data_IF_983817570411
#
_entry.id   IF_983817570411
#
_cell.length_a   1.000
_cell.length_b   1.000
_cell.length_c   1.000
_cell.angle_alpha   90.00
_cell.angle_beta   90.00
_cell.angle_gamma   90.00
#
_symmetry.space_group_name_H-M   'P 1'
#
loop_
_entity.id
_entity.type
_entity.pdbx_description
1 polymer ?
#
# COMPACT_ATOMS: atom_id res chain seq x y z
N UNK A 1 27.84 53.99 -20.97
CA UNK A 1 27.50 53.01 -21.24
C UNK A 1 27.00 52.29 -19.81
N UNK A 2 25.56 52.35 -19.76
CA UNK A 2 25.20 52.18 -18.14
C UNK A 2 24.61 50.49 -18.60
N UNK A 3 25.17 49.49 -17.48
CA UNK A 3 24.78 48.48 -17.11
C UNK A 3 23.09 48.58 -16.45
N UNK A 4 22.55 47.74 -17.00
CA UNK A 4 20.88 47.51 -16.57
C UNK A 4 21.49 46.41 -15.30
N UNK A 5 21.40 46.43 -14.54
CA UNK A 5 20.88 45.01 -13.86
C UNK A 5 19.54 44.44 -13.80
N UNK A 6 19.13 43.30 -14.28
CA UNK A 6 18.14 42.79 -14.49
C UNK A 6 18.18 41.63 -12.77
N UNK A 7 16.83 42.39 -12.04
CA UNK A 7 16.79 41.80 -10.96
C UNK A 7 15.56 40.49 -11.04
N UNK A 8 16.19 39.20 -11.18
CA UNK A 8 15.42 37.92 -11.33
C UNK A 8 14.48 37.43 -10.20
N UNK A 9 13.35 38.01 -9.68
CA UNK A 9 12.92 37.73 -8.85
C UNK A 9 12.55 36.25 -8.53
N UNK A 10 13.03 35.29 -8.36
CA UNK A 10 12.69 33.96 -8.09
C UNK A 10 11.51 33.63 -7.26
N UNK A 11 10.29 32.99 -7.61
CA UNK A 11 9.08 33.45 -6.97
C UNK A 11 9.41 31.74 -6.54
N UNK A 12 10.18 31.27 -5.28
CA UNK A 12 10.27 29.83 -4.73
C UNK A 12 8.29 29.26 -4.72
N UNK A 13 8.26 28.69 -5.04
CA UNK A 13 6.56 27.99 -5.38
C UNK A 13 6.76 27.01 -4.31
N UNK A 14 6.70 27.21 -2.48
CA UNK A 14 6.49 26.04 -2.20
C UNK A 14 5.21 25.49 -2.66
N UNK A 15 5.34 24.19 -2.93
CA UNK A 15 4.23 23.03 -2.95
C UNK A 15 3.76 23.09 -1.68
N UNK A 16 2.32 23.72 -1.61
CA UNK A 16 1.25 23.22 -1.06
C UNK A 16 0.59 22.14 -0.44
N UNK A 17 1.29 21.07 0.05
CA UNK A 17 0.82 20.11 -0.31
C UNK A 17 -0.49 19.04 0.27
N UNK A 18 -1.17 19.39 -0.61
CA UNK A 18 -2.55 18.60 -0.35
C UNK A 18 -2.80 17.39 -0.50
N UNK A 19 -3.09 16.59 0.75
CA UNK A 19 -3.84 14.97 0.78
C UNK A 19 -3.83 14.70 -1.10
N UNK A 20 -3.27 13.96 -1.42
CA UNK A 20 -3.17 13.67 -2.93
C UNK A 20 -3.01 12.58 -2.89
N UNK A 21 -3.38 11.17 -3.97
CA UNK A 21 -3.17 10.03 -4.01
C UNK A 21 -2.45 9.64 -5.63
N UNK A 22 -0.96 9.84 -5.42
CA UNK A 22 -0.29 9.61 -6.25
C UNK A 22 -0.02 8.32 -7.32
N UNK A 23 0.37 8.36 -8.03
CA UNK A 23 0.49 7.26 -9.08
C UNK A 23 2.42 6.63 -8.68
N UNK A 24 2.86 5.69 -8.19
CA UNK A 24 4.06 5.85 -7.98
C UNK A 24 4.40 4.36 -9.24
N UNK A 25 6.00 4.02 -8.98
CA UNK A 25 6.22 3.24 -9.53
C UNK A 25 7.70 2.35 -8.79
N UNK A 26 7.72 1.17 -8.50
CA UNK A 26 9.20 0.69 -7.71
C UNK A 26 9.83 0.11 -8.83
N UNK A 27 10.74 0.27 -9.36
CA UNK A 27 11.94 -0.73 -10.04
C UNK A 27 12.40 -1.70 -9.45
N UNK A 28 12.48 -3.34 -9.12
CA UNK A 28 13.34 -3.67 -9.30
C UNK A 28 14.72 -3.43 -9.11
N UNK A 29 15.09 -3.69 -8.10
CA UNK A 29 17.11 -3.47 -7.82
C UNK A 29 17.61 -4.89 -9.16
N UNK A 30 17.19 -5.44 -9.35
CA UNK A 30 17.96 -6.42 -10.14
C UNK A 30 16.78 -7.26 -11.45
N UNK A 31 17.48 -7.77 -12.31
CA UNK A 31 16.89 -7.92 -13.11
C UNK A 31 15.59 -9.40 -13.01
N UNK A 32 15.65 -9.65 -12.04
CA UNK A 32 14.29 -10.72 -11.35
C UNK A 32 13.99 -10.16 -10.59
N UNK A 33 13.69 -9.32 -10.02
CA UNK A 33 12.49 -8.59 -9.06
C UNK A 33 11.57 -7.84 -9.98
N UNK A 34 10.41 -7.93 -9.45
CA UNK A 34 9.05 -7.61 -10.33
C UNK A 34 9.35 -6.14 -9.90
N UNK A 35 8.86 -5.12 -10.95
CA UNK A 35 8.41 -3.68 -10.88
C UNK A 35 6.86 -3.89 -10.56
N UNK A 36 6.99 -2.94 -9.26
CA UNK A 36 5.66 -3.00 -8.90
C UNK A 36 5.01 -1.07 -9.13
N UNK A 37 3.76 -0.77 -9.89
CA UNK A 37 3.06 -0.22 -9.95
C UNK A 37 2.06 0.44 -9.03
N UNK A 38 2.12 1.15 -8.08
CA UNK A 38 1.47 1.75 -7.34
C UNK A 38 0.66 2.80 -6.54
N UNK A 39 -0.34 3.05 -6.06
CA UNK A 39 -1.01 4.28 -5.60
C UNK A 39 -0.83 4.26 -3.93
N UNK A 40 -0.07 5.56 -4.15
CA UNK A 40 0.63 6.14 -2.67
C UNK A 40 -0.63 7.26 -2.10
N UNK A 41 -0.77 7.30 -1.15
CA UNK A 41 -1.56 8.30 -0.34
C UNK A 41 -0.78 9.12 1.48
N UNK A 42 -0.60 9.90 1.11
CA UNK A 42 0.06 10.48 2.43
C UNK A 42 -1.26 11.56 2.91
N UNK A 43 -1.29 11.42 4.42
CA UNK A 43 -1.76 12.00 5.51
C UNK A 43 -1.56 14.03 4.84
N UNK A 44 -3.12 14.27 5.01
CA UNK A 44 -3.01 15.74 4.98
C UNK A 44 -1.82 16.57 5.91
N UNK A 45 -1.41 16.12 7.38
CA UNK A 45 -0.72 17.19 7.85
C UNK A 45 0.41 16.31 7.81
N UNK A 46 0.90 15.51 7.06
CA UNK A 46 2.28 14.52 7.26
C UNK A 46 3.37 15.33 6.52
N UNK A 47 3.06 17.18 6.08
CA UNK A 47 4.06 17.45 5.79
C UNK A 47 4.11 19.25 7.54
N UNK A 48 3.53 19.29 7.51
CA UNK A 48 3.19 19.95 8.91
C UNK A 48 3.61 19.52 9.83
N UNK A 49 3.07 18.26 10.23
CA UNK A 49 3.71 17.44 11.22
C UNK A 49 5.14 16.75 11.18
N UNK A 50 6.21 16.79 11.72
CA UNK A 50 7.73 16.72 10.78
C UNK A 50 8.00 15.71 12.01
N UNK A 51 7.22 15.59 13.42
CA UNK A 51 7.63 14.39 14.29
C UNK A 51 6.40 13.56 14.73
N UNK A 52 5.37 13.15 13.98
CA UNK A 52 4.72 12.17 13.75
C UNK A 52 5.39 11.06 13.21
N UNK A 53 5.68 10.14 13.55
CA UNK A 53 5.49 8.65 12.81
C UNK A 53 3.99 8.40 12.49
N UNK A 54 3.52 8.11 11.28
CA UNK A 54 2.61 7.96 10.70
C UNK A 54 2.05 6.80 10.37
N UNK A 55 1.27 6.02 10.87
CA UNK A 55 0.42 4.67 10.43
C UNK A 55 0.57 4.19 8.93
N UNK A 56 1.06 3.18 8.69
CA UNK A 56 1.04 2.39 7.40
C UNK A 56 -0.11 1.35 7.21
N UNK A 57 -1.06 1.30 5.97
CA UNK A 57 -2.17 0.28 5.59
C UNK A 57 -1.41 -0.09 4.07
N UNK A 58 -1.48 -0.93 3.73
CA UNK A 58 -1.53 -1.76 2.77
C UNK A 58 -2.52 -2.58 2.61
N UNK A 59 -3.11 -1.95 0.94
CA UNK A 59 -4.08 -2.76 0.53
C UNK A 59 -3.48 -3.77 -0.46
N UNK A 60 -4.52 -4.56 -0.95
CA UNK A 60 -4.08 -5.72 -1.60
C UNK A 60 -5.43 -6.00 -2.66
N UNK A 61 -5.44 -5.43 -3.40
CA UNK A 61 -6.94 -5.53 -4.52
C UNK A 61 -7.13 -6.89 -5.04
N UNK A 62 -8.65 -7.50 -5.59
CA UNK A 62 -9.06 -8.55 -5.73
C UNK A 62 -8.42 -8.69 -7.32
N UNK A 63 -9.12 -9.81 -8.09
CA UNK A 63 -8.23 -10.83 -9.48
C UNK A 63 -8.66 -9.53 -10.20
N UNK A 64 -9.71 -8.91 -9.93
CA UNK A 64 -9.64 -8.14 -11.28
C UNK A 64 -9.40 -6.93 -11.73
N UNK A 65 -8.90 -6.22 -10.65
CA UNK A 65 -7.58 -4.87 -10.85
C UNK A 65 -6.57 -5.30 -10.98
N UNK A 66 -5.89 -6.50 -11.89
CA UNK A 66 -4.63 -7.13 -12.08
C UNK A 66 -4.03 -6.32 -13.73
N UNK A 67 -3.04 -6.10 -13.99
CA UNK A 67 -2.39 -5.99 -15.10
C UNK A 67 -1.75 -4.32 -14.96
N UNK A 68 -1.55 -3.55 -15.95
CA UNK A 68 -0.69 -2.32 -16.38
C UNK A 68 -1.66 -1.09 -15.97
N UNK A 69 -3.07 -1.22 -15.82
CA UNK A 69 -3.54 0.09 -15.75
C UNK A 69 -4.14 0.31 -14.25
N UNK A 70 -3.27 1.57 -14.09
CA UNK A 70 -3.35 2.04 -11.90
C UNK A 70 -4.71 1.98 -12.10
N UNK A 71 -5.17 2.65 -12.74
CA UNK A 71 -6.99 3.09 -12.82
C UNK A 71 -7.97 1.89 -12.10
N UNK A 72 -7.60 0.71 -12.63
CA UNK A 72 -8.43 -0.17 -12.09
C UNK A 72 -8.12 -0.67 -10.92
N UNK A 73 -7.19 -0.14 -9.34
CA UNK A 73 -7.06 -0.62 -8.42
C UNK A 73 -7.52 0.59 -7.68
N UNK A 74 -8.49 1.86 -7.92
CA UNK A 74 -9.23 2.70 -7.55
C UNK A 74 -10.63 2.27 -7.61
N UNK A 75 -10.85 1.15 -8.05
CA UNK A 75 -12.32 0.34 -8.22
C UNK A 75 -13.14 0.52 -6.51
N UNK A 76 -12.12 -0.33 -5.85
CA UNK A 76 -12.61 -0.66 -4.33
C UNK A 76 -11.30 -0.42 -3.65
N UNK A 77 -11.82 -0.64 -1.97
CA UNK A 77 -11.09 -0.78 -1.01
C UNK A 77 -10.19 0.84 -0.64
N UNK A 78 -9.12 0.62 0.39
CA UNK A 78 -8.67 1.71 0.71
C UNK A 78 -8.38 2.76 -0.83
N UNK A 79 -7.95 3.03 -1.96
CA UNK A 79 -7.80 3.77 -2.70
C UNK A 79 -9.16 4.34 -3.64
N UNK A 80 -10.00 3.86 -3.48
CA UNK A 80 -11.08 4.22 -3.42
C UNK A 80 -11.77 5.60 -2.44
N UNK A 81 -11.60 4.73 -0.59
CA UNK A 81 -11.72 5.89 0.50
C UNK A 81 -10.94 7.34 0.15
N UNK A 82 -9.74 6.82 -0.01
CA UNK A 82 -8.73 7.84 0.51
C UNK A 82 -9.20 9.17 -0.75
N UNK A 83 -9.80 8.55 -1.79
CA UNK A 83 -9.78 9.67 -3.21
C UNK A 83 -11.03 10.45 -2.50
N UNK A 84 -11.74 10.17 -1.63
CA UNK A 84 -13.42 10.63 -1.13
C UNK A 84 -12.59 11.50 0.28
N UNK A 85 -11.88 10.63 1.31
CA UNK A 85 -11.46 10.81 2.42
C UNK A 85 -10.32 11.57 2.67
N UNK A 86 -10.43 13.21 2.83
CA UNK A 86 -9.04 13.58 2.20
C UNK A 86 -8.65 14.18 3.79
N UNK A 87 -8.07 13.63 4.90
CA UNK A 87 -8.57 13.56 6.15
C UNK A 87 -7.73 12.58 7.02
N UNK A 88 -8.07 11.18 6.14
CA UNK A 88 -7.61 9.90 6.16
C UNK A 88 -5.85 9.33 6.84
N UNK A 89 -6.05 9.22 8.07
CA UNK A 89 -5.11 9.49 9.15
C UNK A 89 -3.61 7.72 8.53
N UNK A 90 -3.87 7.63 7.28
CA UNK A 90 -2.83 6.74 7.11
C UNK A 90 -2.17 7.03 6.30
N UNK A 91 -0.44 6.45 5.94
CA UNK A 91 0.34 6.52 4.63
C UNK A 91 -0.45 4.90 4.05
N UNK A 92 -1.47 5.28 3.15
CA UNK A 92 -2.26 4.32 2.01
C UNK A 92 -0.82 4.16 1.42
N UNK A 93 -0.84 2.60 1.07
CA UNK A 93 -0.11 1.73 -0.07
C UNK A 93 -1.29 1.21 -1.11
N UNK A 94 -1.07 0.93 -2.31
CA UNK A 94 -1.98 0.29 -3.03
C UNK A 94 -1.42 -0.24 -4.38
N UNK A 95 -0.16 -1.41 -4.27
CA UNK A 95 0.44 -1.89 -5.29
C UNK A 95 -0.64 -2.80 -6.13
N UNK A 96 -0.25 -2.60 -7.66
CA UNK A 96 -1.03 -3.80 -8.80
C UNK A 96 -0.08 -4.28 -8.72
N UNK A 97 -0.87 -5.98 -8.70
CA UNK A 97 -0.31 -7.08 -9.43
C UNK A 97 -0.78 -7.36 -10.68
N UNK A 98 0.68 -7.55 -11.08
CA UNK A 98 0.81 -7.90 -13.05
C UNK A 98 -0.21 -8.91 -13.01
N UNK A 99 -0.86 -8.76 -14.53
CA UNK A 99 -1.74 -10.27 -15.00
C UNK A 99 -1.36 -11.43 -14.63
N UNK A 100 -0.01 -11.92 -14.92
CA UNK A 100 0.50 -13.28 -14.79
C UNK A 100 0.51 -13.53 -13.32
N UNK A 101 0.35 -12.84 -12.29
CA UNK A 101 0.66 -13.22 -10.99
C UNK A 101 -1.00 -13.24 -10.20
N UNK A 102 -0.57 -13.97 -9.24
CA UNK A 102 -1.35 -13.48 -7.93
C UNK A 102 -0.73 -13.09 -6.43
N UNK A 103 -1.55 -12.82 -5.63
CA UNK A 103 -1.00 -12.25 -4.40
C UNK A 103 -0.43 -13.31 -3.88
N UNK A 104 -0.44 -14.22 -3.72
CA UNK A 104 0.08 -15.95 -3.18
C UNK A 104 1.87 -16.02 -3.90
N UNK A 105 2.07 -15.58 -4.78
CA UNK A 105 3.02 -16.32 -5.89
C UNK A 105 4.34 -15.50 -4.99
N UNK A 106 5.18 -16.48 -4.41
CA UNK A 106 6.40 -16.34 -3.90
C UNK A 106 7.04 -14.74 -4.10
N UNK A 107 7.05 -14.99 -5.23
CA UNK A 107 7.91 -13.43 -5.67
C UNK A 107 6.85 -12.21 -5.65
N UNK A 108 5.49 -12.34 -6.13
CA UNK A 108 4.38 -11.12 -5.39
C UNK A 108 4.57 -10.97 -3.99
N UNK A 109 4.98 -11.92 -2.67
CA UNK A 109 5.10 -11.89 -1.47
C UNK A 109 6.40 -11.21 -1.26
N UNK A 110 7.49 -11.36 -1.93
CA UNK A 110 8.78 -11.12 -2.03
C UNK A 110 8.90 -9.53 -2.59
N UNK A 111 8.08 -9.10 -3.85
CA UNK A 111 8.33 -7.52 -4.04
C UNK A 111 7.46 -6.94 -3.21
N UNK A 112 5.61 -6.97 -2.52
CA UNK A 112 5.81 -6.15 -1.75
C UNK A 112 6.22 -6.17 -0.47
N UNK A 113 7.09 -7.15 -0.04
CA UNK A 113 7.77 -6.62 0.57
C UNK A 113 9.59 -5.87 1.07
N UNK A 114 9.54 -5.52 -0.51
CA UNK A 114 10.44 -4.57 -0.67
C UNK A 114 9.81 -3.75 -0.98
N UNK A 115 8.73 -3.37 -1.63
CA UNK A 115 7.88 -2.25 -1.12
C UNK A 115 7.85 -1.16 -0.23
N UNK A 116 7.15 -2.42 0.85
CA UNK A 116 7.40 -1.72 2.59
C UNK A 116 8.52 -1.57 2.70
N UNK A 117 9.61 -2.13 2.63
CA UNK A 117 10.77 -1.46 3.06
C UNK A 117 10.99 -0.28 2.33
N UNK A 118 11.48 -0.17 1.26
CA UNK A 118 11.37 1.07 0.43
C UNK A 118 10.60 2.72 1.11
N UNK A 119 9.04 1.88 1.20
CA UNK A 119 8.63 3.15 1.76
C UNK A 119 8.66 3.40 3.15
N UNK A 120 8.67 2.05 4.33
CA UNK A 120 9.53 2.46 5.39
C UNK A 120 11.21 3.33 5.57
N UNK A 121 12.07 3.05 4.59
CA UNK A 121 13.04 3.99 4.51
C UNK A 121 12.64 5.38 4.08
N UNK A 122 12.18 5.45 3.60
CA UNK A 122 11.80 7.04 2.51
C UNK A 122 10.79 8.28 3.28
N UNK A 123 9.48 7.46 4.30
CA UNK A 123 8.71 7.80 4.75
C UNK A 123 8.61 8.04 6.40
N UNK A 124 8.08 8.80 6.97
CA UNK A 124 7.98 9.06 8.08
C UNK A 124 6.63 7.68 8.80
N UNK A 125 7.49 6.19 8.79
CA UNK A 125 6.81 5.43 8.94
C UNK A 125 6.64 5.22 10.49
N UNK A 126 5.29 4.82 11.30
CA UNK A 126 5.25 4.39 12.61
C UNK A 126 5.89 2.69 12.68
N UNK A 127 6.99 1.90 12.79
CA UNK A 127 7.20 0.57 12.35
C UNK A 127 6.47 -0.15 13.32
N UNK A 128 5.49 0.33 14.32
CA UNK A 128 5.04 -0.56 15.29
C UNK A 128 3.38 -0.49 14.85
N UNK A 129 3.05 0.40 13.86
CA UNK A 129 1.54 0.47 13.31
C UNK A 129 1.84 0.23 11.37
N UNK A 130 2.32 -0.78 11.09
CA UNK A 130 2.13 -1.28 9.80
C UNK A 130 0.72 -2.21 9.67
N UNK A 131 -0.45 -2.08 8.63
CA UNK A 131 -1.62 -3.05 8.68
C UNK A 131 -1.13 -3.47 7.44
N UNK A 132 -1.98 -4.24 7.08
CA UNK A 132 -2.51 -5.03 6.05
C UNK A 132 -3.70 -5.67 5.55
N UNK A 133 -4.30 -5.19 4.29
CA UNK A 133 -5.70 -5.11 4.50
C UNK A 133 -6.04 -6.08 2.91
N UNK A 134 -6.74 -6.58 2.42
CA UNK A 134 -7.39 -6.71 1.03
C UNK A 134 -8.89 -7.77 0.94
N UNK A 135 -8.79 -8.24 -0.29
CA UNK A 135 -10.22 -8.59 -0.70
C UNK A 135 -10.23 -9.99 -1.72
N UNK A 136 -10.48 -10.79 -1.96
CA UNK A 136 -11.14 -11.60 -2.42
C UNK A 136 -9.18 -12.28 -2.83
N UNK A 137 -8.51 -12.15 -3.62
CA UNK A 137 -7.17 -12.31 -4.14
C UNK A 137 -6.40 -12.06 -3.36
N UNK A 138 -6.60 -10.40 -3.29
CA UNK A 138 -6.28 -9.84 -2.04
C UNK A 138 -6.17 -9.91 -0.48
N UNK A 139 -7.44 -10.65 -0.15
CA UNK A 139 -7.48 -11.24 0.99
C UNK A 139 -6.72 -12.50 1.23
N UNK A 140 -6.84 -13.40 0.08
CA UNK A 140 -5.90 -14.53 -0.17
C UNK A 140 -3.81 -13.47 0.09
N UNK A 141 -3.84 -13.07 -0.55
CA UNK A 141 -2.74 -11.90 -0.23
C UNK A 141 -2.32 -11.96 1.29
N UNK A 142 -3.55 -11.09 1.73
CA UNK A 142 -3.31 -10.74 3.23
C UNK A 142 -2.84 -11.78 3.80
N UNK A 143 -3.47 -13.61 3.88
CA UNK A 143 -3.45 -13.86 4.51
C UNK A 143 -1.73 -14.66 4.81
N UNK A 144 -1.46 -15.12 3.42
CA UNK A 144 -0.14 -15.52 2.99
C UNK A 144 1.12 -14.24 3.25
N UNK A 145 0.80 -12.71 3.92
CA UNK A 145 1.97 -11.90 3.97
C UNK A 145 2.14 -11.59 5.74
N UNK A 146 1.11 -12.11 6.06
CA UNK A 146 0.71 -11.87 7.54
C UNK A 146 1.32 -13.30 7.92
N UNK A 147 1.83 -14.37 7.30
CA UNK A 147 1.97 -15.84 7.64
C UNK A 147 3.82 -15.75 7.50
N UNK A 148 3.89 -15.38 6.20
CA UNK A 148 5.18 -14.96 5.88
C UNK A 148 6.00 -13.87 6.65
N UNK A 149 5.63 -12.76 7.44
CA UNK A 149 5.87 -11.89 7.95
C UNK A 149 5.18 -11.11 9.17
N UNK A 150 5.20 -12.14 9.90
CA UNK A 150 4.07 -11.77 11.34
C UNK A 150 4.66 -11.18 12.45
N UNK A 151 6.07 -10.60 12.20
CA UNK A 151 6.46 -9.77 12.86
C UNK A 151 6.47 -8.32 12.33
N UNK A 152 6.13 -7.83 10.77
CA UNK A 152 5.92 -6.66 10.41
C UNK A 152 4.42 -6.12 10.48
N UNK A 153 3.85 -7.08 10.67
CA UNK A 153 2.15 -6.31 11.10
C UNK A 153 2.02 -6.10 11.80
N UNK A 154 1.28 -5.07 12.59
CA UNK A 154 0.30 -4.89 13.74
C UNK A 154 -1.24 -5.46 13.86
N UNK A 155 -1.41 -5.67 12.56
CA UNK A 155 -3.01 -6.36 12.75
C UNK A 155 -2.85 -6.26 10.74
N UNK A 156 -3.93 -7.75 10.66
CA UNK A 156 -4.53 -8.22 9.67
C UNK A 156 -5.88 -8.01 9.24
N UNK A 157 -6.43 -7.64 7.84
CA UNK A 157 -7.89 -7.63 7.71
C UNK A 157 -8.13 -7.87 6.81
N UNK A 158 -8.14 -9.48 6.40
CA UNK A 158 -8.12 -10.18 5.20
C UNK A 158 -10.13 -10.37 5.11
N UNK A 159 -10.34 -10.01 3.51
CA UNK A 159 -11.68 -9.82 3.37
C UNK A 159 -11.81 -10.79 2.17
N UNK A 160 -12.65 -11.46 2.34
CA UNK A 160 -13.39 -12.67 1.62
C UNK A 160 -11.97 -13.95 0.80
N UNK A 161 -11.39 -13.81 1.75
CA UNK A 161 -10.12 -14.75 0.70
C UNK A 161 -9.83 -15.93 2.08
N UNK A 162 -8.67 -17.10 1.63
CA UNK A 162 -8.62 -17.77 2.04
C UNK A 162 -7.10 -18.20 3.08
N UNK A 163 -7.05 -18.46 3.78
CA UNK A 163 -5.73 -18.69 4.31
C UNK A 163 -5.21 -20.09 4.69
N UNK A 164 -4.35 -20.58 4.62
CA UNK A 164 -3.41 -21.92 5.09
C UNK A 164 -3.63 -22.29 6.60
N UNK A 165 -4.56 -23.19 6.90
CA UNK A 165 -4.11 -23.58 8.08
C UNK A 165 -2.90 -24.04 9.13
N UNK A 166 -2.39 -24.35 8.39
CA UNK A 166 -0.88 -25.01 8.71
C UNK A 166 -0.33 -23.74 10.09
N UNK A 167 -0.63 -22.27 9.04
CA UNK A 167 0.27 -21.64 9.91
C UNK A 167 -0.27 -20.84 11.03
N UNK A 168 -1.87 -20.85 11.22
CA UNK A 168 -1.95 -20.89 12.86
C UNK A 168 -1.19 -20.22 13.73
N UNK A 169 -0.38 -21.32 14.05
CA UNK A 169 0.67 -21.08 15.13
C UNK A 169 1.57 -20.29 15.13
N UNK A 170 1.56 -19.74 14.01
CA UNK A 170 2.84 -18.62 13.19
C UNK A 170 1.66 -17.39 13.36
N UNK A 171 0.61 -16.76 13.32
CA UNK A 171 -0.53 -16.06 13.05
C UNK A 171 -1.23 -15.65 14.62
N UNK A 172 -0.98 -16.46 15.56
CA UNK A 172 -1.99 -16.84 16.85
C UNK A 172 -1.64 -15.18 17.36
N UNK A 173 0.12 -14.72 17.38
CA UNK A 173 -0.59 -13.40 18.38
C UNK A 173 -0.78 -12.37 17.79
N UNK A 174 -0.74 -12.28 15.85
CA UNK A 174 -1.22 -11.11 15.16
C UNK A 174 -2.82 -10.74 15.69
N UNK A 175 -2.99 -9.60 15.94
CA UNK A 175 -4.48 -9.38 15.94
C UNK A 175 -4.97 -9.67 14.73
N UNK A 176 -6.21 -10.40 14.45
CA UNK A 176 -6.72 -10.67 13.35
C UNK A 176 -8.50 -10.16 13.38
N UNK A 177 -8.71 -9.34 12.20
CA UNK A 177 -10.39 -9.16 11.86
C UNK A 177 -10.65 -9.91 10.24
N UNK A 178 -11.54 -11.29 10.16
CA UNK A 178 -11.74 -11.72 9.31
C UNK A 178 -12.99 -11.07 8.71
N UNK A 179 -13.62 -11.47 7.67
CA UNK A 179 -14.68 -10.38 7.34
C UNK A 179 -14.93 -11.96 6.02
N UNK A 180 -16.22 -12.46 5.82
CA UNK A 180 -16.52 -13.33 4.48
C UNK A 180 -18.33 -13.49 4.46
N UNK A 181 -18.49 -12.81 3.38
CA UNK A 181 -20.01 -13.10 3.03
C UNK A 181 -20.61 -14.15 3.21
N UNK A 182 -21.70 -14.64 3.67
CA UNK A 182 -22.36 -16.11 4.12
C UNK A 182 -22.56 -16.48 2.44
N UNK A 183 -23.03 -15.49 1.54
CA UNK A 183 -23.94 -15.77 0.39
C UNK A 183 -22.53 -15.90 -0.14
N UNK A 184 -21.43 -15.89 -0.58
CA UNK A 184 -20.08 -15.92 -1.19
C UNK A 184 -19.99 -16.96 -1.94
N UNK A 185 -20.54 -17.38 -3.53
CA UNK A 185 -20.11 -17.92 -4.26
C UNK A 185 -19.09 -18.61 -4.67
N UNK A 186 -18.21 -17.14 -5.09
CA UNK A 186 -16.97 -17.11 -5.53
C UNK A 186 -15.75 -17.53 -4.69
N UNK A 187 -15.63 -16.92 -3.55
CA UNK A 187 -14.90 -17.78 -2.27
C UNK A 187 -15.02 -18.69 -1.52
N UNK A 188 -15.29 -19.55 -1.67
CA UNK A 188 -16.06 -20.71 -0.74
C UNK A 188 -15.00 -20.99 0.62
#
# INVERSE_FOLDING_TARGET
MIKKYFLFILIIILPISFAHQRKMELKGTNKNEIDLNYLFFLPKDYYSDKNTGWPLILFLHGIGERGADLELVKIHGIPKIVKAQIDFPFIAVSPQCPIEYVWRDDDMQQAVENLLQKIVKNYRVDKTRIYVTGLSMGGYGTWSLAARRPDLFAAAVPICGGGDPATVNILKNLPIWVFHGGLDEVVL
#
